data_IF_624262948257
#
_entry.id   IF_624262948257
#
_cell.length_a   1.000
_cell.length_b   1.000
_cell.length_c   1.000
_cell.angle_alpha   90.00
_cell.angle_beta   90.00
_cell.angle_gamma   90.00
#
_symmetry.space_group_name_H-M   'P 1'
#
loop_
_entity.id
_entity.type
_entity.pdbx_description
1 polymer ?
#
# COMPACT_ATOMS: atom_id res chain seq x y z
N UNK A 1 0.95 -6.78 -29.15
CA UNK A 1 -0.77 -7.34 -28.70
C UNK A 1 -1.01 -7.29 -27.21
N UNK A 2 0.12 -7.96 -27.00
CA UNK A 2 -0.09 -8.57 -25.37
C UNK A 2 0.15 -6.83 -24.67
N UNK A 3 1.11 -6.08 -24.72
CA UNK A 3 1.00 -4.56 -23.40
C UNK A 3 -0.10 -3.89 -23.42
N UNK A 4 -0.99 -4.22 -25.01
CA UNK A 4 -1.96 -3.39 -24.98
C UNK A 4 -3.22 -3.75 -24.01
N UNK A 5 -3.56 -4.93 -23.94
CA UNK A 5 -4.21 -5.81 -23.29
C UNK A 5 -3.91 -5.45 -21.56
N UNK A 6 -2.98 -5.61 -21.15
CA UNK A 6 -2.31 -5.21 -20.38
C UNK A 6 -2.78 -4.44 -19.40
N UNK A 7 -2.61 -3.06 -19.97
CA UNK A 7 -2.82 -1.54 -19.99
C UNK A 7 -4.55 -1.52 -19.86
N UNK A 8 -5.66 -2.36 -20.68
CA UNK A 8 -6.99 -2.34 -20.56
C UNK A 8 -7.16 -2.68 -20.14
N UNK A 9 -6.97 -3.50 -18.83
CA UNK A 9 -7.26 -4.18 -17.75
C UNK A 9 -7.35 -3.25 -16.47
N UNK A 10 -5.92 -2.72 -16.91
CA UNK A 10 -6.35 -2.01 -15.24
C UNK A 10 -6.90 -0.56 -15.11
N UNK A 11 -6.35 0.00 -16.77
CA UNK A 11 -7.70 0.65 -16.88
C UNK A 11 -9.43 0.81 -16.50
N UNK A 12 -10.06 -0.29 -17.00
CA UNK A 12 -11.37 -0.84 -17.04
C UNK A 12 -11.32 -0.90 -15.11
N UNK A 13 -10.66 -1.08 -14.77
CA UNK A 13 -10.36 -2.11 -13.20
C UNK A 13 -10.81 -0.45 -12.22
N UNK A 14 -9.42 0.92 -12.81
CA UNK A 14 -9.62 2.10 -12.25
C UNK A 14 -11.44 2.63 -12.68
N UNK A 15 -11.90 2.43 -13.83
CA UNK A 15 -13.06 2.45 -14.13
C UNK A 15 -14.26 2.13 -13.17
N UNK A 16 -14.46 0.74 -13.20
CA UNK A 16 -15.22 0.16 -12.36
C UNK A 16 -15.09 1.02 -10.68
N UNK A 17 -13.83 1.03 -10.37
CA UNK A 17 -13.75 1.41 -8.94
C UNK A 17 -14.30 2.68 -8.87
N UNK A 18 -14.04 3.92 -9.76
CA UNK A 18 -14.67 4.93 -9.55
C UNK A 18 -16.44 5.32 -10.12
N UNK A 19 -16.87 4.14 -10.25
CA UNK A 19 -18.06 3.72 -10.80
C UNK A 19 -18.67 2.79 -9.34
N UNK A 20 -17.96 2.97 -8.28
CA UNK A 20 -18.39 2.00 -7.13
C UNK A 20 -18.56 0.56 -7.39
N UNK A 21 -18.20 -0.23 -8.41
CA UNK A 21 -18.70 -1.50 -8.69
C UNK A 21 -17.08 -2.02 -8.51
N UNK A 22 -17.18 -2.51 -6.64
CA UNK A 22 -15.53 -2.54 -6.76
C UNK A 22 -15.63 -4.36 -6.72
N UNK A 23 -16.65 -5.09 -7.27
CA UNK A 23 -15.72 -6.80 -7.54
C UNK A 23 -16.03 -6.96 -9.10
N UNK A 24 -16.40 -5.82 -9.99
CA UNK A 24 -15.90 -5.61 -11.21
C UNK A 24 -14.60 -5.08 -11.22
N UNK A 25 -14.23 -3.60 -10.72
CA UNK A 25 -13.15 -3.33 -10.42
C UNK A 25 -11.88 -4.44 -10.25
N UNK A 26 -12.15 -5.27 -9.39
CA UNK A 26 -11.89 -6.50 -8.71
C UNK A 26 -10.82 -7.27 -9.77
N UNK A 27 -12.12 -7.88 -10.23
CA UNK A 27 -11.94 -9.09 -11.39
C UNK A 27 -11.21 -8.48 -12.83
N UNK A 28 -11.32 -7.50 -13.14
CA UNK A 28 -10.40 -6.42 -13.90
C UNK A 28 -8.86 -6.50 -13.19
N UNK A 29 -8.70 -5.76 -12.20
CA UNK A 29 -7.29 -5.46 -11.67
C UNK A 29 -6.58 -6.90 -11.02
N UNK A 30 -7.80 -8.06 -11.26
CA UNK A 30 -6.96 -9.27 -10.78
C UNK A 30 -6.58 -9.56 -12.12
N UNK A 31 -7.01 -10.10 -13.18
CA UNK A 31 -6.53 -10.50 -14.48
C UNK A 31 -5.08 -9.58 -14.84
N UNK A 32 -5.63 -8.10 -14.44
CA UNK A 32 -3.83 -7.27 -14.94
C UNK A 32 -2.99 -7.82 -14.60
N UNK A 33 -2.95 -7.73 -12.71
CA UNK A 33 -2.24 -8.45 -11.72
C UNK A 33 -1.52 -9.04 -12.11
N UNK A 34 -2.37 -10.73 -12.36
CA UNK A 34 -1.50 -12.09 -13.17
C UNK A 34 -0.63 -11.77 -14.20
N UNK A 35 -1.24 -11.32 -15.07
CA UNK A 35 -0.32 -10.94 -16.00
C UNK A 35 0.77 -9.95 -16.58
N UNK A 36 0.76 -9.03 -15.58
CA UNK A 36 1.57 -7.49 -15.24
C UNK A 36 1.62 -7.45 -13.96
N UNK A 37 2.76 -8.10 -12.94
CA UNK A 37 2.53 -7.68 -11.65
C UNK A 37 3.66 -6.80 -11.43
N UNK A 38 2.88 -5.31 -11.52
CA UNK A 38 3.38 -3.76 -11.51
C UNK A 38 2.83 -3.40 -10.25
N UNK A 39 3.27 -2.65 -9.45
CA UNK A 39 3.58 -1.80 -8.42
C UNK A 39 1.93 -0.70 -8.27
N UNK A 40 1.75 -0.25 -9.63
CA UNK A 40 0.68 0.02 -9.73
C UNK A 40 -0.51 -0.31 -9.81
N UNK A 41 -0.76 -1.62 -10.50
CA UNK A 41 -1.47 -2.22 -10.33
C UNK A 41 -1.78 -2.81 -8.94
N UNK A 42 -0.92 -3.28 -8.38
CA UNK A 42 -0.81 -3.85 -6.91
C UNK A 42 -1.56 -2.66 -6.16
N UNK A 43 -1.15 -1.31 -6.13
CA UNK A 43 -2.11 -0.58 -5.42
C UNK A 43 -3.23 -0.31 -5.76
N UNK A 44 -3.16 -0.42 -6.63
CA UNK A 44 -5.32 -0.04 -6.98
C UNK A 44 -5.82 -1.60 -6.95
N UNK A 45 -5.67 -2.92 -6.90
CA UNK A 45 -6.21 -3.26 -6.30
C UNK A 45 -6.36 -3.90 -4.52
N UNK A 46 -5.18 -3.44 -4.12
CA UNK A 46 -5.26 -2.97 -2.60
C UNK A 46 -6.31 -2.36 -2.09
N UNK A 47 -6.22 -0.80 -2.94
CA UNK A 47 -7.52 0.12 -2.95
C UNK A 47 -8.92 -0.70 -3.20
N UNK A 48 -9.26 -1.37 -3.84
CA UNK A 48 -9.94 -2.05 -3.87
C UNK A 48 -10.65 -3.04 -2.91
N UNK A 49 -10.09 -3.52 -2.34
CA UNK A 49 -9.64 -4.60 -1.40
C UNK A 49 -10.40 -3.87 0.37
N UNK A 50 -9.46 -2.44 0.02
CA UNK A 50 -9.93 -1.79 1.03
C UNK A 50 -11.24 -1.31 1.14
N UNK A 51 -12.04 -1.36 0.06
CA UNK A 51 -13.46 -0.71 -0.21
C UNK A 51 -14.47 -1.77 0.07
N UNK A 52 -14.10 -3.30 -0.59
CA UNK A 52 -14.69 -4.36 -0.10
C UNK A 52 -14.30 -5.02 1.33
N UNK A 53 -13.86 -4.01 2.23
CA UNK A 53 -13.60 -4.38 3.36
C UNK A 53 -12.61 -5.69 3.62
N UNK A 54 -11.86 -5.93 3.17
CA UNK A 54 -10.82 -6.99 2.97
C UNK A 54 -9.50 -6.18 3.48
N UNK A 55 -9.17 -5.57 4.19
CA UNK A 55 -7.65 -5.18 4.57
C UNK A 55 -6.31 -6.35 4.47
N UNK A 56 -7.01 -7.52 5.41
CA UNK A 56 -5.70 -8.41 4.99
C UNK A 56 -5.57 -9.13 3.94
N UNK A 57 -6.07 -8.74 2.95
CA UNK A 57 -6.09 -9.41 1.74
C UNK A 57 -5.46 -8.54 0.85
N UNK A 58 -5.85 -7.08 1.33
CA UNK A 58 -4.87 -5.58 0.76
C UNK A 58 -3.76 -5.79 0.87
N UNK A 59 -2.95 -6.10 2.30
CA UNK A 59 -1.71 -6.56 2.96
C UNK A 59 -0.94 -7.41 2.25
N UNK A 60 -1.59 -8.57 1.78
CA UNK A 60 -1.34 -9.87 1.60
C UNK A 60 -0.74 -9.52 -0.47
N UNK A 61 -1.74 -8.78 -0.71
CA UNK A 61 -1.61 -7.97 -2.25
C UNK A 61 -0.51 -7.55 -2.55
N UNK A 62 0.24 -6.45 -1.18
CA UNK A 62 1.27 -5.43 -1.06
C UNK A 62 2.11 -6.75 -1.02
N UNK A 63 2.39 -7.10 0.45
CA UNK A 63 3.28 -8.35 0.10
C UNK A 63 3.98 -9.25 -0.89
N UNK A 64 3.13 -9.35 -2.26
CA UNK A 64 3.66 -10.02 -3.15
C UNK A 64 4.01 -9.69 -3.97
N UNK A 65 3.33 -8.18 -4.12
CA UNK A 65 4.53 -7.19 -4.65
C UNK A 65 5.72 -6.55 -4.57
N UNK A 66 5.77 -6.57 -2.92
CA UNK A 66 6.97 -6.22 -2.22
C UNK A 66 7.84 -7.36 -2.57
N UNK A 67 8.09 -8.11 -2.76
CA UNK A 67 8.97 -9.58 -3.22
C UNK A 67 9.69 -9.20 -4.55
N UNK A 68 8.76 -8.67 -5.41
CA UNK A 68 9.46 -9.06 -6.88
C UNK A 68 9.94 -7.24 -7.12
N UNK A 69 9.49 -6.12 -5.70
CA UNK A 69 9.88 -4.58 -5.92
C UNK A 69 10.53 -4.73 -4.61
N UNK A 70 11.50 -5.00 -4.24
CA UNK A 70 12.03 -4.91 -3.04
C UNK A 70 12.71 -3.59 -2.29
N UNK A 71 13.41 -2.84 -3.82
CA UNK A 71 13.27 -1.75 -3.63
C UNK A 71 12.98 -0.04 -3.26
N UNK A 72 11.34 -0.94 -3.54
CA UNK A 72 10.49 0.75 -3.83
C UNK A 72 9.64 0.29 -2.39
N UNK A 73 9.57 1.01 -2.03
CA UNK A 73 9.11 2.44 -0.82
C UNK A 73 7.65 2.03 -0.83
N UNK A 74 6.66 2.05 -2.31
CA UNK A 74 5.73 2.63 -2.43
C UNK A 74 4.68 1.48 -1.93
N UNK A 75 5.11 -0.31 -2.23
CA UNK A 75 4.26 -0.91 -1.70
C UNK A 75 4.11 -1.39 -0.15
N UNK A 76 5.68 -1.03 0.36
CA UNK A 76 5.76 -0.83 2.16
C UNK A 76 4.54 0.14 2.45
N UNK A 77 4.51 1.07 2.20
CA UNK A 77 4.22 2.23 2.28
C UNK A 77 2.41 1.63 2.46
N UNK A 78 1.83 0.97 1.73
CA UNK A 78 0.84 0.66 1.38
C UNK A 78 0.74 -0.22 2.88
N UNK A 79 1.51 -1.60 3.04
CA UNK A 79 1.20 -2.09 3.96
C UNK A 79 1.21 -1.50 5.47
N UNK A 80 2.19 -0.46 5.92
CA UNK A 80 1.96 0.42 6.95
C UNK A 80 0.90 1.31 6.88
N UNK A 81 0.02 1.96 6.10
CA UNK A 81 -1.53 2.66 5.74
C UNK A 81 -2.52 1.51 6.00
N UNK A 82 -2.23 0.43 6.07
CA UNK A 82 -3.43 -0.53 6.04
C UNK A 82 -3.51 -1.17 7.51
N UNK A 83 -1.95 -1.32 7.77
CA UNK A 83 -1.98 -1.69 9.50
C UNK A 83 -2.65 -0.85 10.33
N UNK A 84 -1.69 0.78 10.35
CA UNK A 84 -2.75 1.81 11.07
C UNK A 84 -4.20 1.65 10.98
N UNK A 85 -4.84 1.45 9.61
CA UNK A 85 -6.53 2.08 9.13
C UNK A 85 -6.99 0.56 10.37
N UNK A 86 -6.59 -0.58 10.38
CA UNK A 86 -6.85 -2.16 10.65
C UNK A 86 -6.42 -2.05 12.38
N UNK A 87 -5.77 -0.47 13.13
CA UNK A 87 -5.23 -0.77 14.41
C UNK A 87 -4.32 -1.10 14.74
N UNK A 88 -3.44 -1.89 13.63
CA UNK A 88 -2.14 -2.56 14.42
C UNK A 88 -0.91 -1.52 14.24
N UNK A 89 -1.01 -0.77 15.14
CA UNK A 89 0.10 0.48 15.34
C UNK A 89 1.33 -0.25 15.41
N UNK A 90 1.82 -1.49 16.31
CA UNK A 90 2.93 -2.56 16.56
C UNK A 90 3.34 -2.61 14.80
N UNK A 91 2.14 -3.25 13.93
CA UNK A 91 2.83 -3.72 12.70
C UNK A 91 3.12 -2.39 11.91
N UNK A 92 2.39 -1.45 11.99
CA UNK A 92 2.22 -0.04 10.83
C UNK A 92 3.92 0.70 11.50
N UNK A 93 4.56 1.15 12.54
CA UNK A 93 5.49 1.43 13.05
C UNK A 93 6.60 0.18 12.38
N UNK A 94 6.99 -0.58 12.52
CA UNK A 94 7.77 -1.59 12.09
C UNK A 94 7.88 -1.40 10.39
N UNK A 95 7.18 -1.33 9.76
CA UNK A 95 6.75 -1.57 8.33
C UNK A 95 7.00 0.08 7.62
N UNK A 96 6.28 0.88 8.79
CA UNK A 96 7.39 2.56 8.72
C UNK A 96 8.93 2.79 8.56
N UNK A 97 9.49 2.04 9.56
CA UNK A 97 10.77 2.15 9.71
C UNK A 97 11.23 1.67 8.84
N UNK A 98 10.66 0.05 8.00
CA UNK A 98 11.64 -0.42 6.84
C UNK A 98 10.98 0.64 5.46
N UNK A 99 10.38 1.68 5.89
CA UNK A 99 10.28 2.62 4.45
C UNK A 99 11.13 3.49 4.66
N UNK A 100 11.66 3.84 6.21
CA UNK A 100 12.68 4.67 6.16
C UNK A 100 13.81 4.43 5.92
N UNK A 101 14.42 2.97 5.70
CA UNK A 101 15.56 2.01 5.71
C UNK A 101 15.59 2.61 3.67
N UNK A 102 14.18 2.34 3.11
CA UNK A 102 14.66 2.75 1.75
C UNK A 102 14.88 3.85 1.10
N UNK A 103 13.73 4.62 1.91
CA UNK A 103 13.39 6.28 1.27
C UNK A 103 13.36 6.82 2.63
N UNK A 104 14.59 7.23 3.50
CA UNK A 104 15.06 8.34 4.44
C UNK A 104 14.03 9.34 4.54
N UNK A 105 14.03 10.25 3.07
CA UNK A 105 13.17 11.75 3.80
C UNK A 105 11.30 11.09 3.04
N UNK A 106 11.50 9.87 3.12
CA UNK A 106 9.94 9.78 3.33
C UNK A 106 8.59 10.78 4.38
N UNK A 107 8.14 11.47 3.71
CA UNK A 107 7.59 12.53 5.20
C UNK A 107 6.35 11.77 6.29
N UNK A 108 5.93 11.07 5.29
CA UNK A 108 5.06 10.40 5.91
C UNK A 108 5.49 9.02 6.69
N UNK A 109 6.52 8.56 6.60
CA UNK A 109 7.09 7.54 7.43
C UNK A 109 7.80 8.85 8.74
N UNK A 110 8.38 9.67 8.31
CA UNK A 110 8.45 10.35 9.41
C UNK A 110 7.66 10.83 10.29
N UNK A 111 6.48 11.77 9.85
CA UNK A 111 5.65 12.07 10.52
C UNK A 111 4.61 10.91 11.66
N UNK A 112 4.47 10.00 10.86
CA UNK A 112 4.26 8.39 11.60
C UNK A 112 4.84 8.66 12.74
N UNK A 113 5.97 8.18 12.91
CA UNK A 113 7.05 7.42 13.97
C UNK A 113 7.18 8.97 14.65
N UNK A 114 7.19 9.76 14.44
CA UNK A 114 7.22 11.39 15.00
C UNK A 114 6.01 10.97 16.13
N UNK A 115 4.71 10.87 15.69
CA UNK A 115 3.62 10.80 16.43
C UNK A 115 3.59 9.78 17.52
N UNK A 116 4.16 8.69 16.70
CA UNK A 116 4.38 7.37 17.66
C UNK A 116 5.18 7.19 19.09
N UNK A 117 6.16 8.16 18.52
CA UNK A 117 7.24 8.53 20.11
C UNK A 117 6.61 9.75 20.52
N UNK A 118 6.06 10.57 20.07
CA UNK A 118 5.29 11.75 20.89
C UNK A 118 3.74 10.83 21.87
N UNK A 119 3.51 9.98 21.05
CA UNK A 119 1.80 9.61 22.35
C UNK A 119 2.56 8.59 23.30
N UNK A 120 3.44 7.89 22.84
CA UNK A 120 4.38 6.74 24.27
C UNK A 120 5.21 7.39 24.89
N UNK A 121 5.09 8.62 25.04
CA UNK A 121 5.97 9.59 26.31
C UNK A 121 7.44 9.30 26.38
N UNK A 122 7.57 9.56 24.73
CA UNK A 122 9.44 9.86 24.37
C UNK A 122 9.51 11.11 23.89
N UNK A 123 8.91 12.07 24.00
CA UNK A 123 9.45 13.42 23.18
C UNK A 123 10.23 13.78 22.76
N UNK A 124 11.49 13.67 23.55
CA UNK A 124 13.05 13.58 23.31
C UNK A 124 13.50 13.43 21.85
N UNK A 125 12.76 12.27 21.58
CA UNK A 125 12.95 10.86 20.58
C UNK A 125 12.09 11.89 19.28
N UNK A 126 10.81 12.02 19.61
CA UNK A 126 10.25 12.74 18.49
C UNK A 126 11.15 14.08 17.59
N UNK A 127 11.46 15.21 18.86
CA UNK A 127 12.17 16.23 18.39
C UNK A 127 13.50 16.00 17.24
N UNK A 128 13.94 14.84 16.89
CA UNK A 128 14.72 14.38 16.05
C UNK A 128 14.38 14.17 14.55
N UNK A 129 13.01 14.03 14.50
CA UNK A 129 12.22 13.78 13.51
C UNK A 129 11.47 14.84 12.35
N UNK A 130 12.07 16.15 13.49
CA UNK A 130 11.41 17.43 12.61
C UNK A 130 13.15 18.36 12.12
#
# INVERSE_FOLDING_TARGET
>A
MVDLVRSTGARLGKCYFHLGLFRDAEKQLLSAFKTSDDILTAMELARVYLKLDQPLVAIDTYKKSSLQYPGDPSVRLGIARVAAAIGDESASIDVYKEVLQLDPVNCEGIASLAAHHFYNDQPEVALRYY
#
